data_IF_508013487769
#
_entry.id   IF_508013487769
#
_cell.length_a   1.000
_cell.length_b   1.000
_cell.length_c   1.000
_cell.angle_alpha   90.00
_cell.angle_beta   90.00
_cell.angle_gamma   90.00
#
_symmetry.space_group_name_H-M   'P 1'
#
loop_
_entity.id
_entity.type
_entity.pdbx_description
1 polymer ?
#
# COMPACT_ATOMS: atom_id res chain seq x y z
N UNK A 1 -2.13 -1.60 -1.81
CA UNK A 1 -2.44 -2.04 -3.08
C UNK A 1 -1.75 -2.64 -3.69
N UNK A 2 -2.53 -4.14 -4.83
CA UNK A 2 -1.68 -4.93 -5.29
C UNK A 2 -1.04 -4.04 -7.11
N UNK A 3 0.58 -5.27 -6.59
CA UNK A 3 1.15 -4.71 -7.84
C UNK A 3 1.83 -5.78 -8.35
N UNK A 4 1.94 -5.95 -10.12
CA UNK A 4 2.60 -7.00 -10.40
C UNK A 4 3.68 -6.68 -10.06
N UNK A 5 4.67 -7.93 -9.66
CA UNK A 5 6.07 -7.56 -10.01
C UNK A 5 7.19 -8.85 -10.48
N UNK A 6 7.95 -8.94 -11.46
CA UNK A 6 8.44 -9.35 -12.05
C UNK A 6 10.07 -9.42 -12.57
N UNK A 7 10.48 -10.51 -13.15
CA UNK A 7 12.02 -10.51 -13.12
C UNK A 7 12.37 -10.68 -14.76
N UNK A 8 13.06 -10.00 -15.25
CA UNK A 8 13.33 -10.68 -16.90
C UNK A 8 14.89 -11.30 -16.71
N UNK A 9 14.81 -12.02 -18.17
CA UNK A 9 16.06 -12.67 -18.22
C UNK A 9 17.51 -11.93 -17.59
N UNK A 10 17.36 -10.49 -17.62
CA UNK A 10 18.20 -9.98 -16.88
C UNK A 10 18.29 -9.01 -15.73
N UNK A 11 17.82 -9.84 -15.07
CA UNK A 11 17.51 -10.02 -13.60
C UNK A 11 17.72 -11.51 -13.13
N UNK A 12 18.75 -12.31 -13.28
CA UNK A 12 18.48 -13.54 -12.97
C UNK A 12 18.68 -13.89 -11.60
N UNK A 13 19.02 -13.67 -10.92
CA UNK A 13 18.82 -13.40 -8.64
C UNK A 13 17.21 -13.30 -8.83
N UNK A 14 16.80 -12.17 -9.14
CA UNK A 14 15.17 -12.11 -8.71
C UNK A 14 14.33 -13.35 -9.57
N UNK A 15 15.30 -13.49 -10.78
CA UNK A 15 14.17 -14.94 -11.13
C UNK A 15 14.45 -16.12 -10.42
N UNK A 16 15.23 -16.41 -10.10
CA UNK A 16 15.80 -17.70 -8.93
C UNK A 16 14.54 -16.95 -7.93
N UNK A 17 14.76 -15.97 -7.28
CA UNK A 17 13.99 -15.45 -6.23
C UNK A 17 12.92 -16.07 -6.02
N UNK A 18 11.93 -15.39 -7.04
CA UNK A 18 10.32 -15.57 -7.56
C UNK A 18 10.00 -16.70 -7.76
N UNK A 19 11.07 -17.67 -8.37
CA UNK A 19 11.22 -19.09 -8.55
C UNK A 19 10.99 -20.35 -7.45
N UNK A 20 11.71 -19.60 -6.04
CA UNK A 20 12.12 -20.76 -5.15
C UNK A 20 11.84 -19.98 -3.74
N UNK A 21 11.22 -18.97 -3.70
CA UNK A 21 10.44 -18.28 -2.51
C UNK A 21 9.34 -19.48 -2.07
N UNK A 22 9.16 -19.52 -0.92
CA UNK A 22 8.32 -19.88 -0.24
C UNK A 22 6.81 -19.03 -0.44
N UNK A 23 5.51 -19.01 -0.47
CA UNK A 23 4.64 -17.92 -0.39
C UNK A 23 3.24 -18.53 0.67
N UNK A 24 3.05 -17.63 1.57
CA UNK A 24 3.41 -16.54 1.77
C UNK A 24 4.96 -16.32 2.01
N UNK A 25 5.37 -14.64 1.83
CA UNK A 25 6.83 -14.03 2.63
C UNK A 25 6.60 -12.39 2.40
N UNK A 26 6.68 -12.29 3.01
CA UNK A 26 7.45 -10.27 3.16
C UNK A 26 8.40 -10.55 2.15
N UNK A 27 8.46 -9.61 1.52
CA UNK A 27 9.62 -9.31 0.65
C UNK A 27 10.03 -7.33 0.90
N UNK A 28 10.97 -7.10 0.65
CA UNK A 28 11.82 -5.85 0.35
C UNK A 28 12.17 -6.10 -1.32
N UNK A 29 12.15 -5.23 -2.23
CA UNK A 29 12.04 -5.22 -3.65
C UNK A 29 12.70 -3.91 -4.21
N UNK A 30 13.80 -3.55 -4.78
CA UNK A 30 13.99 -2.28 -5.58
C UNK A 30 13.84 -2.78 -6.88
N UNK A 31 13.22 -1.90 -7.45
CA UNK A 31 13.15 -2.04 -9.00
C UNK A 31 12.49 -0.99 -9.83
N UNK A 32 12.41 -1.05 -11.06
CA UNK A 32 11.90 0.12 -11.97
C UNK A 32 10.27 -0.21 -12.16
N UNK A 33 9.44 1.15 -11.62
CA UNK A 33 8.13 0.91 -11.87
C UNK A 33 7.54 1.04 -13.61
N UNK A 34 6.32 0.67 -14.13
CA UNK A 34 6.32 1.00 -15.35
C UNK A 34 4.75 1.19 -15.25
N UNK A 35 3.81 2.16 -15.46
CA UNK A 35 2.32 2.34 -15.91
C UNK A 35 2.44 2.42 -17.08
N UNK A 36 1.34 0.98 -17.52
CA UNK A 36 0.72 0.84 -18.73
C UNK A 36 -1.04 1.24 -18.82
N UNK A 37 -1.49 1.91 -19.61
CA UNK A 37 -2.25 2.45 -20.05
C UNK A 37 -3.35 1.74 -21.40
N UNK A 38 -3.48 0.69 -21.12
CA UNK A 38 -4.33 0.34 -22.60
C UNK A 38 -5.76 0.41 -23.00
N UNK A 39 -5.88 0.81 -21.78
CA UNK A 39 -7.55 1.11 -22.52
C UNK A 39 -7.95 2.65 -21.51
N UNK A 40 -8.58 4.01 -21.97
CA UNK A 40 -8.96 4.87 -20.92
C UNK A 40 -9.51 4.74 -19.77
N UNK A 41 -8.57 5.28 -18.60
CA UNK A 41 -8.79 5.25 -17.43
C UNK A 41 -8.53 3.15 -16.68
N UNK A 42 -7.80 2.52 -16.95
CA UNK A 42 -6.92 1.01 -17.17
C UNK A 42 -5.64 1.53 -16.83
N UNK A 43 -5.14 2.05 -15.44
CA UNK A 43 -3.82 1.76 -15.23
C UNK A 43 -3.48 0.76 -14.28
N UNK A 44 -2.16 -0.09 -15.18
CA UNK A 44 -1.53 -1.02 -14.71
C UNK A 44 -0.45 -0.75 -14.48
N UNK A 45 -0.03 -0.58 -12.97
CA UNK A 45 1.70 -0.51 -12.02
C UNK A 45 1.85 -1.78 -12.17
N UNK A 46 3.22 -1.90 -12.82
CA UNK A 46 4.35 -3.09 -12.59
C UNK A 46 5.52 -2.79 -12.27
N UNK A 47 6.02 -3.51 -11.61
CA UNK A 47 7.20 -3.35 -11.10
C UNK A 47 8.60 -4.39 -11.50
N UNK A 48 9.20 -4.30 -12.34
CA UNK A 48 10.64 -4.90 -12.60
C UNK A 48 11.73 -4.74 -11.57
N UNK A 49 11.62 -5.77 -10.56
CA UNK A 49 12.39 -6.26 -9.57
C UNK A 49 14.08 -6.23 -10.40
N UNK A 50 14.78 -5.57 -9.50
CA UNK A 50 16.56 -5.41 -9.53
C UNK A 50 17.30 -5.97 -8.68
N UNK A 51 16.65 -5.96 -7.48
CA UNK A 51 16.61 -7.02 -6.01
C UNK A 51 15.61 -7.18 -5.52
N UNK A 52 15.98 -8.31 -4.64
CA UNK A 52 14.59 -8.93 -3.97
C UNK A 52 15.17 -9.67 -2.71
N UNK A 53 14.53 -9.14 -1.32
CA UNK A 53 15.42 -10.11 -0.44
C UNK A 53 13.88 -10.33 0.40
N UNK A 54 13.87 -11.88 1.36
CA UNK A 54 12.60 -11.85 2.14
C UNK A 54 13.44 -11.00 3.74
N UNK A 55 12.26 -10.20 4.22
CA UNK A 55 12.13 -9.57 5.45
C UNK A 55 11.32 -10.14 5.72
N UNK A 56 11.11 -9.64 7.83
CA UNK A 56 10.45 -10.30 8.30
C UNK A 56 9.53 -8.96 8.47
N UNK A 57 7.93 -9.08 9.19
CA UNK A 57 7.06 -8.75 9.87
C UNK A 57 7.30 -6.98 10.16
N UNK A 58 8.48 -7.17 11.26
CA UNK A 58 9.11 -5.93 12.03
C UNK A 58 9.57 -4.92 11.21
N UNK A 59 10.74 -5.46 10.23
CA UNK A 59 11.31 -4.71 9.14
C UNK A 59 10.22 -3.90 8.22
N UNK A 60 9.26 -4.67 7.57
CA UNK A 60 8.28 -4.43 6.93
C UNK A 60 7.16 -3.04 7.46
N UNK A 61 6.83 -3.25 8.48
CA UNK A 61 6.78 -2.47 9.42
C UNK A 61 7.19 -1.19 10.08
N UNK A 62 8.48 -0.67 10.13
CA UNK A 62 9.11 -0.01 10.72
C UNK A 62 9.40 0.91 9.03
N UNK A 63 9.47 0.17 7.73
CA UNK A 63 9.59 0.93 6.74
C UNK A 63 8.23 1.53 6.64
N UNK A 64 6.83 0.81 6.71
CA UNK A 64 5.83 2.00 6.64
C UNK A 64 5.56 3.08 7.03
N UNK A 65 6.48 2.85 8.38
CA UNK A 65 6.30 4.62 9.36
C UNK A 65 7.63 5.07 8.33
N UNK A 66 8.62 4.95 8.70
CA UNK A 66 9.92 5.30 7.83
C UNK A 66 9.09 5.93 6.62
N UNK A 67 8.33 5.45 5.77
CA UNK A 67 7.85 6.20 4.73
C UNK A 67 6.85 6.87 4.94
N UNK A 68 5.86 7.01 5.57
CA UNK A 68 4.76 7.76 6.03
C UNK A 68 5.66 8.84 6.60
N UNK A 69 6.05 8.66 7.55
CA UNK A 69 6.98 10.05 8.56
C UNK A 69 7.52 11.08 7.10
N UNK A 70 8.62 10.22 6.37
CA UNK A 70 9.21 11.40 5.44
C UNK A 70 8.02 11.26 4.22
N UNK A 71 7.05 10.81 4.29
CA UNK A 71 6.02 11.33 2.87
C UNK A 71 5.39 12.82 3.73
N UNK A 72 5.00 12.58 5.15
CA UNK A 72 4.21 13.34 5.79
C UNK A 72 5.49 15.36 5.76
N UNK A 73 6.45 14.70 5.95
CA UNK A 73 7.26 15.54 5.85
C UNK A 73 7.45 16.24 4.46
N UNK A 74 7.35 15.91 3.55
CA UNK A 74 7.58 16.70 2.11
C UNK A 74 6.24 16.94 1.85
N UNK A 75 5.25 16.60 2.39
CA UNK A 75 3.63 16.84 2.16
C UNK A 75 3.32 18.46 2.73
N UNK A 76 4.02 18.62 4.34
CA UNK A 76 4.40 19.72 4.95
C UNK A 76 4.65 20.92 4.16
N UNK A 77 5.64 20.69 3.18
CA UNK A 77 6.49 21.45 2.47
C UNK A 77 5.75 21.77 1.49
N UNK A 78 5.03 20.82 0.80
CA UNK A 78 3.91 20.51 -0.40
C UNK A 78 2.76 21.57 0.12
N UNK A 79 2.52 21.02 0.57
CA UNK A 79 0.87 22.10 1.27
C UNK A 79 1.45 23.87 1.71
N UNK A 80 2.63 23.77 2.30
CA UNK A 80 2.71 25.48 2.27
C UNK A 80 3.36 26.13 1.12
N UNK A 81 4.07 25.22 0.20
CA UNK A 81 3.92 26.00 -0.95
C UNK A 81 2.88 26.35 -2.05
N UNK A 82 1.93 25.59 -1.83
CA UNK A 82 0.43 25.60 -2.28
C UNK A 82 -0.09 26.63 -1.64
N UNK A 83 -0.38 26.76 -0.41
CA UNK A 83 -0.93 27.98 0.40
C UNK A 83 -0.56 29.34 -0.02
N UNK A 84 1.47 29.21 0.04
CA UNK A 84 1.79 30.32 -0.58
C UNK A 84 1.24 31.01 -2.17
N UNK A 85 0.73 30.18 -2.74
CA UNK A 85 0.51 31.04 -4.39
C UNK A 85 1.89 31.41 -4.97
N UNK A 86 2.70 31.44 -4.54
CA UNK A 86 4.29 31.41 -5.49
C UNK A 86 4.68 29.81 -6.71
N UNK A 87 4.82 30.47 -7.73
CA UNK A 87 5.05 29.68 -8.92
C UNK A 87 6.66 30.42 -9.42
N UNK A 88 6.99 28.96 -10.24
CA UNK A 88 7.92 29.32 -10.70
C UNK A 88 9.60 29.70 -10.10
N UNK A 89 9.94 30.59 -10.34
CA UNK A 89 11.56 31.69 -9.63
C UNK A 89 11.16 31.76 -8.09
N UNK A 90 9.60 32.26 -8.12
CA UNK A 90 9.31 33.24 -6.95
C UNK A 90 9.27 32.02 -5.67
N UNK A 91 8.86 30.17 -6.07
CA UNK A 91 8.20 29.86 -5.46
C UNK A 91 9.94 28.65 -5.22
N UNK A 92 10.74 28.93 -6.39
CA UNK A 92 11.71 28.14 -5.81
C UNK A 92 12.47 29.20 -4.72
N UNK A 93 12.98 30.85 -4.93
CA UNK A 93 13.58 31.72 -3.80
C UNK A 93 12.87 31.53 -2.52
N UNK A 94 11.48 31.38 -1.98
CA UNK A 94 10.49 31.05 -1.11
C UNK A 94 10.94 29.70 -0.31
N UNK A 95 11.10 28.99 -0.51
CA UNK A 95 11.43 27.46 -0.37
C UNK A 95 12.95 27.34 0.12
N UNK A 96 13.98 27.74 -0.54
CA UNK A 96 15.27 28.03 -0.19
C UNK A 96 15.62 29.20 0.65
N UNK A 97 14.56 29.77 0.69
CA UNK A 97 15.35 30.85 1.68
C UNK A 97 14.29 30.14 2.98
N UNK A 98 13.90 29.62 3.48
CA UNK A 98 13.13 28.16 4.30
C UNK A 98 14.23 27.70 5.20
N UNK A 99 14.88 27.43 4.13
CA UNK A 99 16.24 26.05 4.25
C UNK A 99 15.50 25.30 4.34
N UNK A 100 14.69 24.64 3.09
CA UNK A 100 14.02 23.18 2.25
C UNK A 100 15.44 23.18 1.13
N UNK A 101 15.62 22.26 1.11
CA UNK A 101 16.81 21.38 0.07
C UNK A 101 16.35 21.95 -1.03
N UNK A 102 17.73 21.79 -2.31
CA UNK A 102 17.44 22.35 -3.50
C UNK A 102 16.74 20.97 -4.39
N UNK A 103 17.12 20.07 -3.77
CA UNK A 103 16.25 18.80 -4.71
C UNK A 103 14.68 18.84 -3.93
N UNK A 104 14.50 19.16 -3.06
CA UNK A 104 12.86 18.94 -2.45
C UNK A 104 12.18 20.46 -3.34
N UNK A 105 12.67 21.51 -3.43
CA UNK A 105 12.66 22.63 -3.92
C UNK A 105 12.03 22.49 -5.18
N UNK A 106 13.28 21.67 -6.21
CA UNK A 106 12.73 21.21 -7.61
C UNK A 106 11.54 20.48 -7.77
N UNK A 107 11.90 19.55 -6.91
CA UNK A 107 10.74 18.24 -7.11
C UNK A 107 9.07 18.55 -6.61
N UNK A 108 9.18 19.50 -5.73
CA UNK A 108 7.87 20.63 -5.23
C UNK A 108 7.41 21.64 -6.59
N UNK A 109 8.47 22.22 -7.14
CA UNK A 109 8.33 23.27 -8.06
C UNK A 109 7.39 22.42 -9.56
N UNK A 110 8.26 21.18 -9.50
CA UNK A 110 7.86 20.70 -10.92
C UNK A 110 6.42 20.26 -11.01
N UNK A 111 6.29 19.47 -9.82
CA UNK A 111 4.86 18.69 -9.39
C UNK A 111 3.67 19.69 -8.96
N UNK A 112 3.83 21.52 -8.75
CA UNK A 112 2.91 22.40 -8.98
C UNK A 112 2.67 22.80 -10.31
N UNK A 113 3.70 22.49 -11.34
CA UNK A 113 3.57 23.22 -12.50
C UNK A 113 2.60 21.86 -13.40
N UNK A 114 2.62 20.98 -13.31
CA UNK A 114 2.16 19.78 -13.83
C UNK A 114 0.82 19.21 -13.43
N UNK A 115 0.37 18.98 -11.80
CA UNK A 115 -0.33 18.37 -11.41
C UNK A 115 -1.62 19.44 -11.33
N UNK A 116 -2.65 18.94 -11.92
CA UNK A 116 -3.80 19.56 -12.49
C UNK A 116 -4.80 19.68 -11.18
N UNK A 117 -4.84 19.20 -10.11
CA UNK A 117 -5.53 19.29 -8.78
C UNK A 117 -4.53 19.16 -7.54
N UNK A 118 -3.74 19.88 -7.22
CA UNK A 118 -2.75 19.51 -6.12
C UNK A 118 -3.27 19.89 -5.33
N UNK A 119 -4.38 20.28 -4.54
CA UNK A 119 -5.03 20.15 -3.24
C UNK A 119 -5.47 18.86 -2.94
N UNK A 120 -6.60 18.11 -4.25
CA UNK A 120 -6.64 16.86 -4.39
C UNK A 120 -5.90 15.79 -3.96
N UNK A 121 -4.45 15.97 -4.70
CA UNK A 121 -3.73 15.23 -5.02
C UNK A 121 -2.62 14.77 -3.20
N UNK A 122 -3.02 16.01 -2.47
CA UNK A 122 -2.35 16.06 -1.13
C UNK A 122 -2.99 15.62 -0.16
N UNK A 123 -4.47 15.43 -0.56
CA UNK A 123 -5.78 15.08 0.07
C UNK A 123 -5.79 13.58 0.49
N UNK A 124 -5.29 12.90 -1.08
CA UNK A 124 -5.31 11.46 -1.06
C UNK A 124 -4.12 11.17 -0.83
N UNK A 125 -3.00 11.51 -0.75
CA UNK A 125 -2.15 11.25 -0.29
C UNK A 125 -1.84 10.86 1.39
N UNK A 126 -2.45 11.92 1.68
CA UNK A 126 -2.97 12.01 2.75
C UNK A 126 -3.57 11.19 3.92
N UNK A 127 -4.66 10.81 3.13
CA UNK A 127 -5.51 10.02 3.37
C UNK A 127 -4.70 8.21 2.90
N UNK A 128 -4.29 7.90 1.84
CA UNK A 128 -3.22 6.87 1.83
C UNK A 128 -1.55 6.35 2.72
N UNK A 129 -1.59 7.51 3.39
CA UNK A 129 -0.57 7.29 4.45
C UNK A 129 -1.25 7.00 5.90
N UNK A 130 -2.77 7.70 5.86
CA UNK A 130 -3.25 7.74 7.30
C UNK A 130 -4.18 5.72 7.36
N UNK A 131 -4.03 5.42 5.86
CA UNK A 131 -4.80 4.14 5.42
C UNK A 131 -3.78 3.22 5.57
N UNK A 132 -2.07 2.97 5.25
CA UNK A 132 -1.33 2.20 5.36
C UNK A 132 -0.58 2.19 7.09
N UNK A 133 -0.72 3.59 7.67
CA UNK A 133 -0.67 3.53 9.01
C UNK A 133 -1.47 2.59 10.26
N UNK A 134 -2.82 3.02 9.65
CA UNK A 134 -4.02 1.65 10.45
C UNK A 134 -3.79 0.14 10.01
N UNK A 135 -2.86 0.04 9.07
CA UNK A 135 -2.32 -1.34 9.00
C UNK A 135 -1.18 -2.42 9.59
N UNK A 136 -0.41 -1.53 10.95
CA UNK A 136 0.35 -1.47 11.85
C UNK A 136 -0.40 -1.84 12.92
N UNK A 137 -0.57 -3.44 13.35
CA UNK A 137 -0.90 -3.58 14.97
C UNK A 137 -0.77 -2.66 15.86
N UNK A 138 -0.84 -1.66 15.91
CA UNK A 138 -0.24 -0.45 16.99
C UNK A 138 -1.10 -0.25 17.92
N UNK A 139 -2.28 -1.11 18.27
CA UNK A 139 -3.05 -0.76 18.98
C UNK A 139 -3.57 -1.79 19.51
N UNK A 140 -3.07 -3.47 20.08
CA UNK A 140 -3.90 -4.02 20.32
C UNK A 140 -4.25 -4.43 21.90
N UNK A 141 -3.86 -3.04 22.50
CA UNK A 141 -4.65 -2.70 23.94
C UNK A 141 -6.10 -2.42 24.19
N UNK A 142 -6.54 -1.62 22.79
CA UNK A 142 -8.10 -0.62 23.06
C UNK A 142 -9.12 -1.31 22.60
N UNK A 143 -9.36 -2.50 22.14
CA UNK A 143 -10.35 -3.04 21.51
C UNK A 143 -10.28 -4.85 21.34
N UNK A 144 -9.86 -5.29 22.53
CA UNK A 144 -9.72 -6.94 22.31
C UNK A 144 -10.88 -7.76 22.18
N UNK A 145 -11.71 -7.18 22.66
CA UNK A 145 -13.23 -8.17 23.32
C UNK A 145 -14.22 -8.75 21.91
N UNK A 146 -14.67 -7.31 21.74
CA UNK A 146 -15.31 -6.95 20.89
C UNK A 146 -15.50 -7.24 19.44
N UNK A 147 -13.78 -7.19 19.00
CA UNK A 147 -12.94 -7.83 17.87
C UNK A 147 -13.24 -8.76 17.34
N UNK A 148 -13.03 -9.65 18.56
CA UNK A 148 -12.18 -11.07 18.63
C UNK A 148 -13.27 -11.92 18.22
N UNK A 149 -14.68 -12.06 18.42
CA UNK A 149 -15.94 -13.01 18.14
C UNK A 149 -16.03 -12.40 16.83
N UNK A 150 -15.92 -11.11 15.86
CA UNK A 150 -16.45 -10.99 14.02
C UNK A 150 -14.98 -11.56 13.33
N UNK A 151 -13.77 -11.46 14.12
CA UNK A 151 -12.68 -11.90 13.52
C UNK A 151 -12.49 -13.10 13.45
N UNK A 152 -13.20 -14.01 14.50
CA UNK A 152 -13.47 -15.58 14.64
C UNK A 152 -14.22 -16.05 13.43
N UNK A 153 -15.32 -15.34 12.98
CA UNK A 153 -16.35 -15.59 12.55
C UNK A 153 -16.16 -15.62 10.74
N UNK A 154 -15.20 -14.32 10.66
CA UNK A 154 -14.43 -14.14 9.43
C UNK A 154 -13.42 -14.96 8.94
N UNK A 155 -12.66 -15.55 10.09
CA UNK A 155 -11.89 -16.49 9.72
C UNK A 155 -12.71 -17.92 9.62
N UNK A 156 -13.59 -18.39 10.49
CA UNK A 156 -14.27 -19.84 9.88
C UNK A 156 -14.95 -19.66 8.52
N UNK A 157 -15.88 -18.18 8.24
CA UNK A 157 -15.61 -18.09 6.88
C UNK A 157 -15.19 -18.42 5.77
N UNK A 158 -13.87 -18.14 5.47
CA UNK A 158 -12.91 -18.16 5.04
C UNK A 158 -12.35 -19.40 4.69
N UNK A 159 -11.94 -20.13 6.00
CA UNK A 159 -12.15 -21.56 6.22
C UNK A 159 -13.23 -22.56 5.38
N UNK A 160 -14.06 -22.06 5.83
CA UNK A 160 -15.45 -22.78 4.76
C UNK A 160 -15.22 -22.84 3.55
N UNK A 161 -15.10 -21.39 3.26
CA UNK A 161 -15.05 -21.09 1.39
C UNK A 161 -13.94 -21.62 0.60
N UNK A 162 -12.59 -21.56 1.93
CA UNK A 162 -11.25 -21.11 1.08
C UNK A 162 -10.84 -22.84 0.86
N UNK A 163 -10.75 -23.08 0.01
CA UNK A 163 -10.20 -24.83 -0.68
C UNK A 163 -9.03 -24.28 -1.11
N UNK A 164 -8.02 -24.98 -1.43
CA UNK A 164 -6.84 -25.08 -1.81
C UNK A 164 -6.32 -23.56 -3.35
N UNK A 165 -7.62 -23.32 -3.62
CA UNK A 165 -7.48 -22.06 -4.53
C UNK A 165 -7.99 -20.55 -4.13
N UNK A 166 -8.20 -20.53 -2.91
CA UNK A 166 -8.76 -19.40 -2.28
C UNK A 166 -10.56 -18.99 -2.59
N UNK A 167 -10.41 -17.74 -2.25
CA UNK A 167 -12.52 -17.56 -2.06
C UNK A 167 -12.08 -16.27 -2.97
N UNK A 168 -13.19 -16.13 -3.97
CA UNK A 168 -13.89 -14.93 -4.99
C UNK A 168 -14.03 -13.57 -3.52
N UNK A 169 -13.42 -12.78 -3.76
CA UNK A 169 -13.18 -11.34 -2.84
C UNK A 169 -14.73 -11.82 -2.82
N UNK A 170 -15.21 -10.74 -3.96
CA UNK A 170 -16.90 -10.21 -4.13
C UNK A 170 -18.09 -11.52 -3.53
N UNK A 171 -17.55 -12.83 -3.84
CA UNK A 171 -18.37 -14.05 -3.54
C UNK A 171 -18.21 -13.86 -1.59
N UNK A 172 -17.05 -13.70 -1.29
CA UNK A 172 -17.07 -13.51 0.06
C UNK A 172 -17.47 -13.10 0.81
N UNK A 173 -17.94 -11.25 0.57
CA UNK A 173 -18.53 -10.06 0.79
C UNK A 173 -19.99 -10.72 0.90
N UNK A 174 -20.12 -11.35 -0.46
CA UNK A 174 -21.57 -11.43 -0.50
C UNK A 174 -22.22 -12.76 0.90
N UNK A 175 -21.59 -13.49 0.93
CA UNK A 175 -21.56 -14.60 1.71
C UNK A 175 -21.44 -13.87 3.10
N UNK A 176 -20.83 -12.86 3.66
CA UNK A 176 -20.48 -12.62 4.91
C UNK A 176 -21.94 -11.42 5.24
N UNK A 177 -21.98 -10.85 4.15
CA UNK A 177 -23.54 -10.12 4.29
C UNK A 177 -24.40 -10.80 4.53
N UNK A 178 -24.79 -11.86 3.57
CA UNK A 178 -26.41 -12.83 4.46
C UNK A 178 -25.78 -13.06 5.57
N UNK A 179 -24.77 -13.85 6.07
CA UNK A 179 -24.72 -13.80 8.01
C UNK A 179 -24.83 -12.91 8.83
N UNK A 180 -24.98 -11.43 7.72
CA UNK A 180 -25.44 -10.25 8.75
C UNK A 180 -24.02 -9.60 8.95
N UNK A 181 -22.89 -9.50 8.68
CA UNK A 181 -21.79 -9.22 8.74
C UNK A 181 -21.93 -7.76 7.96
N UNK A 182 -21.42 -6.63 8.37
CA UNK A 182 -21.28 -5.62 7.25
C UNK A 182 -20.07 -5.19 7.08
N UNK A 183 -20.25 -5.15 5.67
CA UNK A 183 -18.86 -5.37 4.87
C UNK A 183 -17.57 -3.95 5.23
N UNK A 184 -17.45 -3.32 6.10
CA UNK A 184 -16.75 -2.34 6.93
C UNK A 184 -15.78 -3.46 7.87
N UNK A 185 -16.14 -4.35 8.67
CA UNK A 185 -16.06 -5.35 9.08
C UNK A 185 -15.54 -6.53 8.65
N UNK A 186 -15.57 -7.25 7.58
CA UNK A 186 -14.92 -8.01 6.82
C UNK A 186 -13.76 -7.14 6.43
N UNK A 187 -13.87 -5.66 5.51
CA UNK A 187 -12.85 -4.87 5.54
C UNK A 187 -11.48 -5.11 6.13
N UNK A 188 -11.90 -4.61 7.23
CA UNK A 188 -11.15 -4.40 8.42
C UNK A 188 -10.34 -5.54 8.48
N UNK A 189 -11.09 -6.80 8.99
CA UNK A 189 -10.64 -7.78 9.67
C UNK A 189 -9.81 -8.75 8.47
N UNK A 190 -10.47 -9.25 7.08
CA UNK A 190 -8.98 -9.06 6.05
C UNK A 190 -7.87 -8.43 5.76
N UNK A 191 -8.15 -6.81 5.73
CA UNK A 191 -7.10 -6.23 5.76
C UNK A 191 -5.77 -6.43 7.41
N UNK A 192 -6.28 -6.61 8.31
CA UNK A 192 -5.74 -7.28 9.31
C UNK A 192 -4.57 -8.70 9.40
N UNK A 193 -5.40 -9.49 8.36
CA UNK A 193 -4.81 -10.49 8.14
C UNK A 193 -3.64 -10.70 7.35
N UNK A 194 -4.25 -9.87 6.32
CA UNK A 194 -3.21 -9.70 5.38
C UNK A 194 -1.94 -8.37 5.96
N UNK A 195 -2.27 -7.88 6.41
CA UNK A 195 -1.08 -7.05 7.10
C UNK A 195 -0.52 -8.08 7.94
N UNK A 196 -0.99 -8.81 9.09
CA UNK A 196 -0.03 -9.66 9.33
C UNK A 196 0.55 -11.19 8.58
N UNK A 197 0.21 -10.96 7.43
CA UNK A 197 0.54 -12.31 7.01
C UNK A 197 -0.09 -13.27 7.10
N UNK A 198 -1.38 -13.26 7.80
CA UNK A 198 -1.83 -14.68 7.99
C UNK A 198 -3.00 -14.66 6.70
N UNK A 199 -3.12 -13.85 6.11
CA UNK A 199 -3.72 -14.21 4.53
C UNK A 199 -3.13 -13.64 3.49
N UNK A 200 -3.43 -13.89 2.31
CA UNK A 200 -2.81 -13.22 1.04
C UNK A 200 -3.51 -13.50 -0.46
N UNK A 201 -3.16 -12.74 -1.11
CA UNK A 201 -4.14 -12.29 -2.60
C UNK A 201 -2.71 -12.92 -3.75
N UNK A 202 -3.07 -14.26 -3.80
CA UNK A 202 -2.48 -15.03 -4.76
C UNK A 202 -2.80 -14.46 -6.07
N UNK A 203 -3.85 -14.11 -6.97
CA UNK A 203 -4.39 -12.96 -7.67
C UNK A 203 -5.55 -12.61 -7.30
N UNK A 204 -5.41 -11.45 -8.02
CA UNK A 204 -6.28 -10.27 -7.68
C UNK A 204 -7.69 -10.25 -7.91
N UNK A 205 -8.17 -9.75 -6.63
CA UNK A 205 -9.96 -10.48 -6.39
C UNK A 205 -9.92 -11.63 -5.81
N UNK A 206 -8.72 -12.74 -5.76
CA UNK A 206 -8.45 -14.12 -4.67
C UNK A 206 -7.92 -13.79 -3.77
N UNK A 207 -8.26 -14.20 -2.86
CA UNK A 207 -7.80 -14.15 -1.06
C UNK A 207 -7.60 -15.60 -0.48
N UNK A 208 -6.79 -15.98 -0.32
CA UNK A 208 -6.04 -17.37 0.46
C UNK A 208 -5.80 -17.02 2.45
N UNK A 209 -6.07 -17.77 3.36
CA UNK A 209 -5.72 -18.29 4.34
C UNK A 209 -4.06 -18.94 4.31
N UNK A 210 -3.70 -18.75 5.41
CA UNK A 210 -1.95 -19.17 5.34
C UNK A 210 -2.20 -20.32 6.41
N UNK A 211 -2.18 -21.39 5.79
CA UNK A 211 -2.47 -23.06 6.63
C UNK A 211 -0.67 -23.32 7.18
#
# INVERSE_FOLDING_TARGET
GAFTVYAGQYQPEASIFFSTVQVPAFIALTGKARTYEPEPGSVFVSIRAEEVNIVDEETRNRWVVDTAEQTVERLEVFSDALTSEYRGEKLREYLLEKGISSELTEGIVIALERERSPDEFAKLLKFSIREGLKTLDLDSEDNADAKADQKEFVLELLREMGGTKGVDYAAFMDAAASRGISEQVVEEVIRFLLAGGQCYEPKIGIIRLVG
#
